data_IF_538532550180
#
_entry.id   IF_538532550180
#
_cell.length_a   1.000
_cell.length_b   1.000
_cell.length_c   1.000
_cell.angle_alpha   90.00
_cell.angle_beta   90.00
_cell.angle_gamma   90.00
#
_symmetry.space_group_name_H-M   'P 1'
#
loop_
_entity.id
_entity.type
_entity.pdbx_description
1 polymer ?
#
# COMPACT_ATOMS: atom_id res chain seq x y z
N UNK A 1 3.71 -16.80 24.26
CA UNK A 1 2.94 -16.07 23.13
C UNK A 1 2.81 -14.75 23.84
N UNK A 2 3.32 -13.61 23.41
CA UNK A 2 2.75 -12.48 23.60
C UNK A 2 1.48 -12.03 22.95
N UNK A 3 1.00 -11.54 23.62
CA UNK A 3 -0.51 -10.97 22.53
C UNK A 3 0.35 -9.51 22.49
N UNK A 4 -0.05 -9.07 21.06
CA UNK A 4 0.40 -8.68 20.10
C UNK A 4 -0.27 -7.40 21.20
N UNK A 5 0.32 -5.97 21.75
CA UNK A 5 -0.45 -5.02 21.88
C UNK A 5 -1.12 -4.15 21.11
N UNK A 6 -1.96 -3.81 21.49
CA UNK A 6 -2.57 -2.84 20.63
C UNK A 6 -2.49 -1.61 20.76
N UNK A 7 -1.08 -0.89 20.16
CA UNK A 7 -0.79 0.11 20.46
C UNK A 7 -0.46 0.88 19.11
N UNK A 8 -0.70 2.69 19.15
CA UNK A 8 -0.12 3.21 18.16
C UNK A 8 1.27 3.07 18.09
N UNK A 9 1.83 2.88 17.05
CA UNK A 9 3.29 2.94 16.48
C UNK A 9 4.21 4.47 16.71
N UNK A 10 4.83 4.33 17.01
CA UNK A 10 6.19 5.42 16.86
C UNK A 10 6.95 5.32 15.55
N UNK A 11 6.02 6.29 14.42
CA UNK A 11 6.72 6.25 13.25
C UNK A 11 7.81 6.93 12.90
N UNK A 12 9.23 6.81 12.64
CA UNK A 12 9.55 7.49 12.45
C UNK A 12 9.34 8.17 10.54
N UNK A 13 9.31 9.27 10.59
CA UNK A 13 8.57 9.83 9.28
C UNK A 13 9.82 9.76 8.24
N UNK A 14 10.40 9.22 8.07
CA UNK A 14 11.70 9.41 6.69
C UNK A 14 10.37 9.84 5.24
N UNK A 15 11.25 10.29 4.17
CA UNK A 15 10.29 10.60 3.06
C UNK A 15 9.94 10.14 2.08
N UNK A 16 10.68 8.80 2.20
CA UNK A 16 10.27 7.14 1.90
C UNK A 16 8.49 6.63 2.42
N UNK A 17 8.70 6.97 3.57
CA UNK A 17 7.29 6.69 4.42
C UNK A 17 6.60 7.51 4.28
N UNK A 18 6.65 8.97 4.33
CA UNK A 18 5.43 9.74 3.87
C UNK A 18 5.23 9.43 1.97
N UNK A 19 6.34 9.04 1.55
CA UNK A 19 5.84 9.29 -0.27
C UNK A 19 4.98 7.57 -0.11
N UNK A 20 5.41 7.01 0.74
CA UNK A 20 4.86 5.49 1.31
C UNK A 20 3.20 5.82 1.04
N UNK A 21 3.05 6.50 2.60
CA UNK A 21 1.72 6.43 2.80
C UNK A 21 0.81 7.56 2.08
N UNK A 22 1.48 8.72 1.23
CA UNK A 22 0.71 9.76 0.03
C UNK A 22 0.00 8.54 -0.79
N UNK A 23 1.04 7.87 -1.30
CA UNK A 23 0.62 7.57 -2.70
C UNK A 23 -0.53 6.16 -2.66
N UNK A 24 -0.11 5.56 -1.21
CA UNK A 24 -1.22 4.60 -0.57
C UNK A 24 -2.71 5.39 -0.71
N UNK A 25 -2.55 6.07 0.07
CA UNK A 25 -4.05 7.20 0.26
C UNK A 25 -4.43 7.77 -1.00
N UNK A 26 -3.86 8.50 -1.98
CA UNK A 26 -4.06 9.05 -3.70
C UNK A 26 -4.54 7.21 -4.39
N UNK A 27 -4.27 6.54 -4.18
CA UNK A 27 -4.28 5.45 -4.77
C UNK A 27 -5.48 4.55 -4.44
N UNK A 28 -5.82 4.84 -2.90
CA UNK A 28 -6.91 4.58 -2.27
C UNK A 28 -8.39 5.34 -2.58
N UNK A 29 -7.67 6.80 -3.09
CA UNK A 29 -8.97 8.18 -3.28
C UNK A 29 -8.96 7.74 -4.66
N UNK A 30 -8.46 7.37 -5.23
CA UNK A 30 -9.10 7.65 -6.66
C UNK A 30 -9.74 6.10 -7.50
N UNK A 31 -9.16 5.36 -6.31
CA UNK A 31 -10.19 3.93 -6.30
C UNK A 31 -11.88 3.93 -6.23
N UNK A 32 -12.10 5.17 -4.96
CA UNK A 32 -13.05 5.43 -4.34
C UNK A 32 -13.64 6.33 -5.38
N UNK A 33 -13.22 6.93 -5.86
CA UNK A 33 -13.52 8.11 -7.05
C UNK A 33 -14.20 7.19 -8.25
N UNK A 34 -13.30 6.38 -9.02
CA UNK A 34 -13.71 5.78 -9.72
C UNK A 34 -15.02 4.40 -9.34
N UNK A 35 -15.31 4.38 -7.92
CA UNK A 35 -16.49 3.78 -7.50
C UNK A 35 -17.63 4.30 -7.83
N UNK A 36 -17.57 5.41 -7.35
CA UNK A 36 -18.96 6.64 -7.77
C UNK A 36 -18.96 6.67 -8.72
N UNK A 37 -17.97 7.22 -9.87
CA UNK A 37 -18.10 7.60 -11.32
C UNK A 37 -18.60 6.42 -12.18
N UNK A 38 -17.84 5.26 -11.74
CA UNK A 38 -18.73 4.14 -12.57
C UNK A 38 -19.96 3.30 -11.90
N UNK A 39 -19.94 3.53 -10.74
CA UNK A 39 -21.18 1.81 -10.03
C UNK A 39 -20.31 1.02 -9.55
N UNK A 40 -19.04 0.72 -10.10
CA UNK A 40 -18.24 -0.46 -10.19
C UNK A 40 -18.34 -0.93 -8.90
N UNK A 41 -18.69 -1.70 -7.61
CA UNK A 41 -18.29 -2.15 -6.35
C UNK A 41 -16.59 -2.22 -6.23
N UNK A 42 -16.00 -3.06 -7.12
CA UNK A 42 -15.07 -3.57 -7.60
C UNK A 42 -14.06 -2.25 -6.74
N UNK A 43 -13.90 -1.06 -7.28
CA UNK A 43 -12.89 -0.13 -7.14
C UNK A 43 -13.32 0.45 -5.08
N UNK A 44 -14.41 0.12 -5.05
CA UNK A 44 -14.53 0.51 -3.52
C UNK A 44 -14.11 -0.49 -2.39
N UNK A 45 -13.82 -1.69 -3.27
CA UNK A 45 -13.35 -2.74 -1.68
C UNK A 45 -11.79 -2.41 -2.25
N UNK A 46 -11.29 -2.52 -3.56
CA UNK A 46 -9.52 -1.40 -3.94
C UNK A 46 -9.50 -0.27 -3.04
N UNK A 47 -10.02 0.52 -2.85
CA UNK A 47 -9.56 1.69 -2.49
C UNK A 47 -9.62 1.47 -0.82
N UNK A 48 -10.73 0.64 -0.62
CA UNK A 48 -10.94 0.63 1.03
C UNK A 48 -10.03 -0.36 1.41
N UNK A 49 -9.44 -1.82 0.63
CA UNK A 49 -8.53 -2.66 1.17
C UNK A 49 -7.00 -1.80 1.39
N UNK A 50 -6.90 -0.44 0.85
CA UNK A 50 -5.71 0.29 1.01
C UNK A 50 -5.77 1.25 2.78
N UNK A 51 -6.87 1.57 2.25
CA UNK A 51 -7.39 2.27 3.80
C UNK A 51 -7.38 1.27 5.03
N UNK A 52 -7.33 0.13 4.87
CA UNK A 52 -7.72 -0.95 6.09
C UNK A 52 -5.76 -1.37 6.75
N UNK A 53 -4.77 -1.27 4.97
CA UNK A 53 -3.55 -0.75 5.62
C UNK A 53 -2.80 0.09 6.02
N UNK A 54 -3.01 0.98 5.72
CA UNK A 54 -2.61 2.15 6.09
C UNK A 54 -3.50 2.43 7.93
N UNK A 55 -4.62 2.04 8.19
CA UNK A 55 -4.59 1.56 9.37
C UNK A 55 -4.22 0.76 9.86
N UNK A 56 -3.58 -0.49 9.43
CA UNK A 56 -2.74 -1.22 10.03
C UNK A 56 -1.08 -0.97 10.77
N UNK A 57 -0.58 0.10 9.64
CA UNK A 57 0.55 0.62 9.07
C UNK A 57 0.60 2.11 10.42
N UNK A 58 -0.24 2.38 10.89
CA UNK A 58 -0.45 3.24 11.98
C UNK A 58 -0.31 2.42 13.72
N UNK A 59 -0.51 1.08 13.34
CA UNK A 59 -0.64 0.57 14.85
C UNK A 59 0.89 -0.65 15.26
N UNK A 60 1.26 -1.09 15.83
CA UNK A 60 2.46 -2.30 16.01
C UNK A 60 2.09 -3.40 15.63
N UNK A 61 1.01 -3.78 15.24
CA UNK A 61 0.65 -4.88 14.20
C UNK A 61 1.71 -4.58 12.69
N UNK A 62 1.94 -3.64 12.51
CA UNK A 62 2.62 -3.36 11.35
C UNK A 62 4.23 -4.47 11.58
N UNK A 63 4.61 -5.32 10.44
CA UNK A 63 6.03 -6.17 10.23
C UNK A 63 6.22 -5.77 9.33
N UNK A 64 7.32 -6.00 9.00
CA UNK A 64 7.64 -5.87 7.25
C UNK A 64 7.39 -6.79 5.96
N UNK A 65 6.70 -8.07 6.55
CA UNK A 65 5.80 -8.37 5.45
C UNK A 65 4.55 -7.85 4.81
N UNK A 66 4.16 -6.88 5.85
CA UNK A 66 2.65 -6.54 5.09
C UNK A 66 3.32 -5.54 4.08
N UNK A 67 4.52 -5.27 3.30
CA UNK A 67 4.99 -4.11 2.60
C UNK A 67 5.03 -5.20 1.23
N UNK A 68 5.28 -6.48 1.53
CA UNK A 68 5.34 -7.61 0.48
C UNK A 68 3.60 -8.05 0.13
N UNK A 69 2.91 -8.06 1.14
CA UNK A 69 1.70 -8.11 0.98
C UNK A 69 0.68 -6.42 0.15
N UNK A 70 1.36 -5.55 0.37
CA UNK A 70 1.04 -4.46 0.14
C UNK A 70 1.47 -4.08 -1.67
N UNK A 71 2.57 -4.88 -1.99
CA UNK A 71 3.65 -4.99 -3.36
C UNK A 71 2.85 -6.46 -4.00
N UNK A 72 2.34 -7.10 -3.78
CA UNK A 72 1.34 -8.13 -4.56
C UNK A 72 -0.03 -7.12 -4.53
N UNK A 73 -0.49 -6.93 -3.23
CA UNK A 73 -1.96 -6.38 -3.82
C UNK A 73 -1.62 -5.33 -4.88
N UNK A 74 -1.09 -4.59 -4.56
CA UNK A 74 -0.89 -3.24 -5.53
C UNK A 74 -0.31 -3.65 -7.37
N UNK A 75 0.54 -5.38 -7.20
CA UNK A 75 0.74 -5.68 -8.40
C UNK A 75 -0.34 -6.24 -9.47
N UNK A 76 -1.46 -7.14 -8.47
CA UNK A 76 -2.68 -7.94 -8.91
C UNK A 76 -3.25 -6.38 -9.35
N UNK A 77 -3.78 -6.11 -8.95
CA UNK A 77 -4.68 -4.54 -8.86
C UNK A 77 -3.89 -3.70 -10.81
N UNK A 78 -2.44 -3.61 -10.65
CA UNK A 78 -2.34 -3.04 -11.81
C UNK A 78 -2.54 -3.98 -13.01
N UNK A 79 -1.90 -5.34 -12.93
CA UNK A 79 -2.18 -6.52 -13.94
C UNK A 79 -3.54 -6.16 -14.41
N UNK A 80 -4.41 -7.01 -13.51
CA UNK A 80 -6.39 -7.04 -14.01
C UNK A 80 -6.50 -5.51 -14.23
N UNK A 81 -6.24 -4.56 -14.31
CA UNK A 81 -6.45 -3.29 -14.78
C UNK A 81 -5.97 -3.17 -15.85
N UNK A 82 -4.76 -3.41 -16.20
CA UNK A 82 -4.25 -3.82 -17.96
C UNK A 82 -5.03 -4.87 -18.69
N UNK A 83 -5.55 -6.04 -18.07
CA UNK A 83 -6.20 -6.95 -18.88
C UNK A 83 -7.66 -7.01 -19.56
N UNK A 84 -8.41 -6.02 -17.81
CA UNK A 84 -9.46 -5.90 -18.06
C UNK A 84 -10.39 -4.55 -18.90
N UNK A 85 -9.31 -4.19 -19.35
CA UNK A 85 -9.84 -2.38 -20.65
C UNK A 85 -9.57 -1.46 -19.48
N UNK A 86 -10.46 -0.15 -19.44
CA UNK A 86 -10.51 0.89 -19.00
C UNK A 86 -11.80 1.93 -18.65
N UNK A 87 -12.04 1.85 -17.59
CA UNK A 87 -13.56 2.54 -17.66
C UNK A 87 -13.40 4.13 -18.04
N UNK A 88 -12.05 4.75 -17.36
CA UNK A 88 -11.87 6.02 -17.22
C UNK A 88 -9.87 5.73 -17.61
N UNK A 89 -9.51 6.15 -18.93
CA UNK A 89 -8.57 5.93 -19.22
C UNK A 89 -7.24 6.34 -18.53
N UNK A 90 -7.57 8.53 -18.51
CA UNK A 90 -6.94 9.07 -18.25
C UNK A 90 -6.59 9.26 -16.75
N UNK A 91 -7.62 8.92 -16.01
CA UNK A 91 -7.27 8.49 -13.76
C UNK A 91 -6.82 7.54 -13.39
N UNK A 92 -6.75 5.93 -14.88
CA UNK A 92 -6.62 5.00 -14.57
C UNK A 92 -5.14 4.72 -14.57
N UNK A 93 -5.02 5.68 -15.55
CA UNK A 93 -3.17 5.41 -16.12
C UNK A 93 -2.69 6.44 -15.08
N UNK A 94 -3.15 7.55 -14.46
CA UNK A 94 -2.20 8.74 -13.37
C UNK A 94 -2.03 7.55 -12.23
N UNK A 95 -3.12 6.87 -11.57
CA UNK A 95 -3.58 6.00 -10.90
C UNK A 95 -1.97 4.37 -10.98
N UNK A 96 -2.16 4.14 -12.13
CA UNK A 96 -0.95 2.99 -12.52
C UNK A 96 0.47 3.75 -12.59
N UNK A 97 0.42 4.78 -12.74
CA UNK A 97 1.95 6.07 -12.28
C UNK A 97 2.29 5.79 -10.69
N UNK A 98 0.97 5.83 -10.26
CA UNK A 98 1.41 6.02 -8.62
C UNK A 98 1.70 4.81 -7.96
N UNK A 99 0.66 3.82 -8.56
CA UNK A 99 0.80 2.56 -8.11
C UNK A 99 2.17 1.72 -8.43
N UNK A 100 3.09 2.07 -9.78
CA UNK A 100 4.13 1.97 -9.97
C UNK A 100 5.30 2.49 -8.67
N UNK A 101 5.35 3.37 -8.33
CA UNK A 101 6.07 4.23 -7.24
C UNK A 101 5.45 3.71 -5.93
N UNK A 102 4.77 3.53 -5.50
CA UNK A 102 3.73 2.61 -4.06
C UNK A 102 4.43 1.48 -4.32
N UNK A 103 4.35 0.48 -5.03
CA UNK A 103 4.93 -0.91 -5.79
C UNK A 103 6.75 -0.71 -5.02
N UNK A 104 7.06 0.09 -5.91
CA UNK A 104 8.88 0.24 -5.67
C UNK A 104 8.86 0.72 -4.40
N UNK A 105 8.18 1.35 -3.42
CA UNK A 105 8.58 1.66 -2.58
C UNK A 105 8.07 0.56 -1.25
N UNK A 106 6.77 -0.04 -1.22
CA UNK A 106 7.03 -1.24 -1.02
C UNK A 106 8.12 -1.80 -0.87
N UNK A 107 8.53 -2.41 -2.18
CA UNK A 107 10.02 -3.58 -2.17
C UNK A 107 11.09 -2.30 -1.20
N UNK A 108 11.18 -1.61 -1.42
CA UNK A 108 12.39 -0.58 -1.20
C UNK A 108 12.23 -0.55 0.47
N UNK A 109 10.91 -0.44 1.25
CA UNK A 109 10.86 -0.73 2.47
C UNK A 109 11.09 -2.33 3.22
N UNK A 110 10.39 -2.98 2.53
CA UNK A 110 10.66 -4.61 2.93
C UNK A 110 12.13 -4.56 2.88
N UNK A 111 12.62 -4.55 2.13
CA UNK A 111 14.14 -4.55 1.90
C UNK A 111 15.15 -3.91 3.01
N UNK A 112 14.66 -2.56 3.07
CA UNK A 112 15.39 -1.48 4.38
C UNK A 112 15.36 -2.53 5.72
N UNK A 113 13.97 -2.39 6.03
CA UNK A 113 13.76 -3.39 7.76
C UNK A 113 14.49 -4.24 7.74
N UNK A 114 14.15 -5.44 6.67
CA UNK A 114 14.80 -6.80 6.91
C UNK A 114 16.26 -7.02 7.02
N UNK A 115 17.17 -6.03 6.42
CA UNK A 115 18.59 -5.71 7.10
C UNK A 115 18.71 -5.02 7.96
N UNK A 116 18.26 -4.41 8.61
CA UNK A 116 18.13 -4.07 9.51
C UNK A 116 17.88 -4.56 10.77
N UNK A 117 17.18 -5.68 10.75
CA UNK A 117 16.60 -6.77 11.63
C UNK A 117 17.95 -7.62 11.63
N UNK A 118 18.08 -8.04 10.85
CA UNK A 118 20.05 -8.91 10.28
C UNK A 118 21.05 -8.54 11.20
N UNK A 119 20.81 -7.26 10.96
CA UNK A 119 22.41 -6.43 11.61
C UNK A 119 22.37 -6.57 13.16
N UNK A 120 20.99 -5.98 13.62
CA UNK A 120 20.72 -6.30 14.72
C UNK A 120 20.57 -7.80 16.06
N UNK A 121 20.53 -8.94 14.99
CA UNK A 121 20.38 -10.30 15.70
C UNK A 121 21.73 -10.38 15.27
N UNK A 122 23.05 -10.19 14.81
CA UNK A 122 24.20 -10.25 14.46
C UNK A 122 25.21 -9.69 15.79
N UNK A 123 24.70 -9.12 17.12
CA UNK A 123 25.08 -8.34 17.47
C UNK A 123 25.28 -8.84 18.80
#
# INVERSE_FOLDING_TARGET
MSVASFGLRSVEWTPARAALVIAALLTAGIHLALATTTGENVFAVLGLGLLVGFVIFLTDLWEPVLYLVGAVYVGVTTTVWVLAGMPQPLLGAVDKVIQAVLFALFIYMLVSEMRTDDADSSD
#
